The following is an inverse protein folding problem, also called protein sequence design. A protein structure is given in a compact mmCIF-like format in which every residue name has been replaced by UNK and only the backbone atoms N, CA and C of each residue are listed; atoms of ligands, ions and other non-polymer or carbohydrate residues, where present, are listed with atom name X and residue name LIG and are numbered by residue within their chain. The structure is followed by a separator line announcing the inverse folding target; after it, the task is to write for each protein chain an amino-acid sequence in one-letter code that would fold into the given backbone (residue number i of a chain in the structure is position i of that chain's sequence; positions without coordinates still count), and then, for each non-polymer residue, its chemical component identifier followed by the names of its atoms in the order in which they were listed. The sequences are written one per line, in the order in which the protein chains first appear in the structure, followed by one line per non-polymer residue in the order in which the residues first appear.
data_IF_833642855758
#
_entry.id   IF_833642855758
#
_cell.length_a   1.000
_cell.length_b   1.000
_cell.length_c   1.000
_cell.angle_alpha   90.00
_cell.angle_beta   90.00
_cell.angle_gamma   90.00
#
_symmetry.space_group_name_H-M   'P 1'
#
loop_
_entity.id
_entity.type
_entity.pdbx_description
1 polymer ?
#
# COMPACT_ATOMS: atom_id res chain seq x y z
N UNK A 1 12.10 7.43 -21.20
CA UNK A 1 12.19 6.24 -20.37
C UNK A 1 11.68 4.69 -21.47
N UNK A 2 12.57 3.94 -20.82
CA UNK A 2 11.94 2.59 -22.00
C UNK A 2 10.26 2.05 -21.27
N UNK A 3 9.97 1.25 -21.48
CA UNK A 3 8.24 0.42 -21.32
C UNK A 3 8.69 -0.22 -19.83
N UNK A 4 9.37 -0.59 -19.56
CA UNK A 4 9.76 -1.19 -18.35
C UNK A 4 9.78 -0.46 -17.74
N UNK A 5 10.66 0.49 -17.80
CA UNK A 5 10.32 1.67 -16.32
C UNK A 5 9.21 2.39 -16.88
N UNK A 6 8.21 2.37 -17.14
CA UNK A 6 7.32 3.25 -17.35
C UNK A 6 6.05 2.18 -16.84
N UNK A 7 6.22 0.94 -16.89
CA UNK A 7 5.43 -0.16 -15.86
C UNK A 7 5.89 -0.40 -14.61
N UNK A 8 7.01 -0.20 -14.39
CA UNK A 8 7.34 0.18 -12.93
C UNK A 8 6.99 1.44 -12.24
N UNK A 9 6.72 2.56 -12.62
CA UNK A 9 6.88 3.64 -12.06
C UNK A 9 4.97 3.52 -12.03
N UNK A 10 4.19 2.84 -12.81
CA UNK A 10 2.73 3.13 -12.67
C UNK A 10 2.46 1.79 -11.68
N UNK A 11 2.98 0.72 -11.44
CA UNK A 11 2.74 0.21 -10.20
C UNK A 11 3.40 0.82 -8.87
N UNK A 12 4.41 1.11 -9.01
CA UNK A 12 4.93 2.33 -8.38
C UNK A 12 3.50 3.17 -7.61
N UNK A 13 2.92 3.82 -8.19
CA UNK A 13 1.96 5.12 -8.32
C UNK A 13 0.84 4.21 -7.63
N UNK A 14 0.31 2.79 -8.48
CA UNK A 14 -0.57 2.17 -7.41
C UNK A 14 -0.60 1.88 -6.03
N UNK A 15 0.87 1.18 -5.91
CA UNK A 15 0.99 0.80 -4.50
C UNK A 15 0.90 2.41 -3.61
N UNK A 16 1.46 3.48 -3.96
CA UNK A 16 1.64 4.76 -3.28
C UNK A 16 0.32 5.06 -2.98
N UNK A 17 -0.66 4.80 -3.86
CA UNK A 17 -2.17 5.31 -3.48
C UNK A 17 -2.96 4.29 -2.41
N UNK A 18 -2.62 2.98 -2.67
CA UNK A 18 -2.50 2.13 -1.86
C UNK A 18 -2.62 2.32 0.11
N UNK A 19 -1.37 2.85 0.12
CA UNK A 19 -0.40 3.26 1.18
C UNK A 19 -1.39 4.47 1.97
N UNK A 20 -1.53 5.05 1.06
CA UNK A 20 -2.70 6.26 1.23
C UNK A 20 -3.66 5.90 1.80
N UNK A 21 -4.56 5.04 1.04
CA UNK A 21 -5.52 4.64 1.15
C UNK A 21 -5.57 3.76 2.86
N UNK A 22 -4.51 3.09 3.29
CA UNK A 22 -4.86 2.63 4.71
C UNK A 22 -4.57 3.22 5.66
N UNK A 23 -3.92 4.84 5.32
CA UNK A 23 -3.62 5.31 6.30
C UNK A 23 -4.52 6.30 6.39
N UNK A 24 -5.35 6.55 5.36
CA UNK A 24 -6.91 7.14 5.70
C UNK A 24 -7.65 6.47 6.59
N UNK A 25 -7.65 5.05 6.35
CA UNK A 25 -8.65 4.58 7.41
C UNK A 25 -8.47 4.11 8.42
N UNK A 26 -7.03 4.15 8.94
CA UNK A 26 -6.30 3.94 10.00
C UNK A 26 -6.75 5.19 11.48
N UNK A 27 -6.73 6.38 9.95
CA UNK A 27 -6.87 8.10 10.68
C UNK A 27 -8.50 7.94 11.21
N UNK A 28 -9.58 7.09 10.30
CA UNK A 28 -10.60 7.27 10.64
C UNK A 28 -11.54 6.57 11.77
N UNK A 29 -10.14 5.04 11.47
CA UNK A 29 -11.25 3.98 12.40
C UNK A 29 -10.16 3.36 13.32
N UNK A 30 -9.31 3.17 13.07
CA UNK A 30 -8.17 2.95 14.47
C UNK A 30 -7.21 1.94 13.75
N UNK A 31 -5.41 1.92 14.44
CA UNK A 31 -4.48 0.74 13.15
C UNK A 31 -4.85 -0.64 14.15
N UNK A 32 -6.20 -0.96 14.80
CA UNK A 32 -5.86 -1.85 15.33
C UNK A 32 -7.52 -2.66 14.18
N UNK A 33 -8.30 -1.81 13.97
CA UNK A 33 -9.94 -2.23 13.49
C UNK A 33 -9.26 -2.99 11.64
N UNK A 34 -10.48 -3.44 11.86
CA UNK A 34 -10.32 -4.95 10.66
C UNK A 34 -11.95 -4.60 9.94
N UNK A 35 -11.95 -4.98 8.43
CA UNK A 35 -13.16 -5.24 7.81
C UNK A 35 -13.58 -6.63 8.38
N UNK A 36 -14.95 -6.14 8.31
CA UNK A 36 -15.87 -7.63 8.85
C UNK A 36 -16.02 -9.23 8.31
N UNK A 37 -15.48 -8.75 6.64
CA UNK A 37 -15.62 -9.83 5.82
C UNK A 37 -13.71 -10.71 6.29
N UNK A 38 -12.77 -9.74 6.17
CA UNK A 38 -11.81 -10.57 6.12
C UNK A 38 -10.85 -10.40 7.06
N UNK A 39 -11.27 -9.80 8.65
CA UNK A 39 -10.70 -9.46 9.82
C UNK A 39 -9.03 -9.66 10.11
N UNK A 40 -8.23 -8.34 8.82
CA UNK A 40 -7.45 -7.99 8.99
C UNK A 40 -7.10 -7.08 9.39
N UNK A 41 -6.56 -6.58 10.50
CA UNK A 41 -6.21 -5.57 11.14
C UNK A 41 -5.69 -4.02 10.10
N UNK A 42 -5.77 -3.17 10.09
CA UNK A 42 -5.43 -2.10 9.45
C UNK A 42 -4.14 -2.28 9.63
N UNK A 43 -3.10 -2.44 10.42
CA UNK A 43 -1.90 -2.30 10.97
C UNK A 43 -0.98 -3.63 10.05
N UNK A 44 -1.92 -4.46 10.02
CA UNK A 44 -1.24 -5.70 8.97
C UNK A 44 -1.04 -5.07 7.79
N UNK A 45 -2.36 -4.61 7.24
CA UNK A 45 -2.42 -4.01 5.98
C UNK A 45 -1.85 -3.08 6.11
N UNK A 46 -1.41 -2.25 6.78
CA UNK A 46 -0.24 -1.14 6.45
C UNK A 46 1.35 -1.27 6.46
N UNK A 47 1.40 -2.38 6.97
CA UNK A 47 3.26 -2.83 6.63
C UNK A 47 2.90 -3.49 5.19
N UNK A 48 1.93 -4.43 4.93
CA UNK A 48 2.05 -5.11 3.71
C UNK A 48 2.20 -3.90 2.58
N UNK A 49 1.66 -2.65 2.80
CA UNK A 49 1.53 -1.72 1.70
C UNK A 49 2.85 -1.16 1.90
N UNK A 50 3.07 -1.02 3.06
CA UNK A 50 4.87 -0.36 3.05
C UNK A 50 5.96 -1.60 2.45
N UNK A 51 5.92 -2.24 2.88
CA UNK A 51 6.53 -3.49 2.38
C UNK A 51 6.81 -3.41 0.62
N UNK A 52 4.98 -3.58 -0.13
CA UNK A 52 4.89 -3.26 -1.43
C UNK A 52 5.87 -2.00 -1.83
N UNK A 53 5.67 -1.05 -1.59
CA UNK A 53 5.99 0.37 -1.74
C UNK A 53 7.83 0.37 -1.67
N UNK A 54 8.04 -0.41 -0.73
CA UNK A 54 9.62 -0.43 -0.57
C UNK A 54 10.34 -1.10 -1.59
N UNK A 55 9.62 -2.55 -2.12
CA UNK A 55 9.75 -3.08 -3.02
C UNK A 55 9.86 -3.24 -4.72
N UNK A 56 8.61 -2.27 -5.05
CA UNK A 56 8.72 -0.85 -6.06
C UNK A 56 9.98 0.06 -6.02
N UNK A 57 10.16 0.83 -4.92
CA UNK A 57 11.28 1.60 -5.11
C UNK A 57 12.98 0.78 -5.25
N UNK A 58 13.35 -0.26 -5.01
CA UNK A 58 14.35 -0.81 -4.98
C UNK A 58 14.62 -1.39 -6.63
N UNK A 59 12.76 -1.34 -7.26
CA UNK A 59 13.37 -1.97 -8.97
C UNK A 59 13.59 -0.40 -9.88
N UNK A 60 13.32 0.70 -9.16
CA UNK A 60 13.80 2.16 -9.70
C UNK A 60 15.10 2.36 -9.89
#
# INVERSE_FOLDING_TARGET
MNKKQEEILNITQEECAELIQIISKIRRFGINEYHIKDKVPNRERLAEEIGDVICMIQLI
#
